data_IF_090176451535
#
_entry.id   IF_090176451535
#
_cell.length_a   1.000
_cell.length_b   1.000
_cell.length_c   1.000
_cell.angle_alpha   90.00
_cell.angle_beta   90.00
_cell.angle_gamma   90.00
#
_symmetry.space_group_name_H-M   'P 1'
#
loop_
_entity.id
_entity.type
_entity.pdbx_description
1 polymer ?
#
# COMPACT_ATOMS: atom_id res chain seq x y z
N UNK A 1 -4.42 22.26 -30.03
CA UNK A 1 -5.33 21.23 -30.16
C UNK A 1 -4.83 20.27 -29.69
N UNK A 2 -4.55 19.98 -27.75
CA UNK A 2 -3.57 19.04 -27.12
C UNK A 2 -4.15 17.87 -26.95
N UNK A 3 -4.24 16.91 -27.81
CA UNK A 3 -4.90 15.38 -28.33
C UNK A 3 -3.50 14.88 -27.07
N UNK A 4 -3.28 14.96 -26.10
CA UNK A 4 -2.27 13.83 -25.28
C UNK A 4 -3.49 13.44 -24.06
N UNK A 5 -2.66 12.27 -23.49
CA UNK A 5 -2.38 12.17 -22.08
C UNK A 5 -1.71 12.73 -20.76
N UNK A 6 -2.76 13.08 -20.27
CA UNK A 6 -1.98 14.17 -19.18
C UNK A 6 -2.15 13.59 -17.88
N UNK A 7 -1.17 14.00 -16.65
CA UNK A 7 -1.41 13.59 -15.22
C UNK A 7 -0.49 14.85 -14.27
N UNK A 8 -0.82 14.38 -13.39
CA UNK A 8 -0.31 15.57 -12.20
C UNK A 8 -1.55 16.66 -11.59
N UNK A 9 -3.05 15.86 -11.90
CA UNK A 9 -4.05 16.77 -11.22
C UNK A 9 -4.40 16.19 -9.73
N UNK A 10 -4.79 16.72 -9.09
CA UNK A 10 -5.17 16.19 -7.81
C UNK A 10 -5.22 14.73 -7.68
N UNK A 11 -4.77 13.90 -6.69
CA UNK A 11 -5.03 12.86 -6.73
C UNK A 11 -6.19 12.16 -6.29
N UNK A 12 -6.82 12.57 -5.72
CA UNK A 12 -7.93 12.47 -5.14
C UNK A 12 -9.27 12.00 -6.60
N UNK A 13 -8.64 12.42 -7.10
CA UNK A 13 -9.08 11.77 -8.89
C UNK A 13 -9.13 10.94 -9.50
N UNK A 14 -10.03 9.71 -9.36
CA UNK A 14 -10.18 8.58 -10.00
C UNK A 14 -9.08 8.33 -10.90
N UNK A 15 -9.13 9.05 -12.25
CA UNK A 15 -8.10 8.79 -13.35
C UNK A 15 -6.30 8.98 -12.92
N UNK A 16 -6.74 9.76 -11.75
CA UNK A 16 -5.20 9.89 -11.15
C UNK A 16 -4.74 8.69 -10.24
N UNK A 17 -5.33 7.85 -10.24
CA UNK A 17 -5.23 6.74 -9.05
C UNK A 17 -4.45 5.34 -9.70
N UNK A 18 -3.27 5.07 -8.77
CA UNK A 18 -2.56 3.73 -9.41
C UNK A 18 -3.23 2.53 -8.93
N UNK A 19 -2.44 1.27 -9.44
CA UNK A 19 -2.68 -0.16 -8.86
C UNK A 19 -2.02 -0.69 -7.86
N UNK A 20 -2.53 -1.11 -7.33
CA UNK A 20 -1.57 -1.58 -6.14
C UNK A 20 -2.17 -3.43 -5.93
N UNK A 21 -1.00 -3.79 -5.85
CA UNK A 21 -1.24 -5.33 -6.33
C UNK A 21 -0.28 -6.25 -4.64
N UNK A 22 -0.69 -6.86 -3.99
CA UNK A 22 0.51 -7.41 -2.90
C UNK A 22 0.20 -9.25 -3.17
N UNK A 23 1.09 -10.20 -3.40
CA UNK A 23 1.32 -11.51 -2.84
C UNK A 23 2.27 -11.81 -2.47
N UNK A 24 2.44 -12.73 -1.11
CA UNK A 24 3.38 -13.37 -0.33
C UNK A 24 2.98 -14.00 0.86
N UNK A 25 3.33 -14.73 1.31
CA UNK A 25 3.38 -15.22 3.09
C UNK A 25 2.91 -14.51 3.91
N UNK A 26 3.48 -13.03 3.88
CA UNK A 26 3.39 -11.77 4.68
C UNK A 26 1.74 -11.30 4.82
N UNK A 27 1.08 -11.25 3.54
CA UNK A 27 -0.12 -10.97 3.15
C UNK A 27 -1.31 -11.77 2.91
N UNK A 28 -2.50 -11.51 3.57
CA UNK A 28 -3.91 -12.06 3.46
C UNK A 28 -4.05 -12.61 2.03
N UNK A 29 -4.82 -13.64 1.79
CA UNK A 29 -5.23 -14.41 0.17
C UNK A 29 -6.43 -14.13 0.13
N UNK A 30 -6.61 -13.64 -1.23
CA UNK A 30 -7.87 -13.05 -1.60
C UNK A 30 -8.40 -11.71 -1.10
N UNK A 31 -7.55 -11.05 -0.15
CA UNK A 31 -8.47 -10.17 0.38
C UNK A 31 -8.13 -8.58 -0.92
N UNK A 32 -9.08 -8.15 -1.00
CA UNK A 32 -9.65 -7.13 -1.34
C UNK A 32 -9.66 -5.70 -0.09
N UNK A 33 -8.73 -4.89 -0.71
CA UNK A 33 -8.82 -3.80 0.75
C UNK A 33 -9.16 -2.40 0.00
N UNK A 34 -9.04 -1.74 0.46
CA UNK A 34 -9.66 0.04 0.25
C UNK A 34 -8.08 0.48 -0.01
N UNK A 35 -8.41 1.69 -0.71
CA UNK A 35 -7.41 2.41 -1.44
C UNK A 35 -6.40 2.82 -0.49
N UNK A 36 -5.14 2.26 -0.45
CA UNK A 36 -3.88 3.13 -0.14
C UNK A 36 -3.18 4.05 -0.63
N UNK A 37 -2.50 4.96 0.58
CA UNK A 37 -1.47 6.23 -0.58
C UNK A 37 -0.09 5.78 -0.39
N UNK A 38 0.01 6.14 -1.66
CA UNK A 38 1.89 5.99 -1.68
C UNK A 38 2.56 6.23 -1.31
N UNK A 39 2.72 7.10 0.30
CA UNK A 39 3.23 7.44 1.08
C UNK A 39 3.25 6.22 2.47
N UNK A 40 2.52 5.12 2.10
CA UNK A 40 1.75 4.02 2.96
C UNK A 40 3.23 2.95 2.76
N UNK A 41 3.09 3.10 1.42
CA UNK A 41 3.85 1.88 0.58
C UNK A 41 5.12 1.46 1.17
N UNK A 42 6.10 2.45 1.82
CA UNK A 42 7.17 2.47 2.71
C UNK A 42 6.85 1.11 4.11
N UNK A 43 6.07 1.49 4.43
CA UNK A 43 5.83 0.78 5.67
C UNK A 43 5.44 -0.65 5.88
N UNK A 44 4.59 -0.95 4.30
CA UNK A 44 5.07 -2.18 4.02
C UNK A 44 5.76 -2.78 3.64
N UNK A 45 6.86 -2.33 3.07
CA UNK A 45 8.58 -2.68 2.42
C UNK A 45 8.92 -3.04 3.86
N UNK A 46 8.89 -2.21 5.04
CA UNK A 46 9.67 -2.48 5.79
C UNK A 46 9.32 -3.57 6.74
N UNK A 47 7.63 -3.55 7.00
CA UNK A 47 7.33 -4.68 7.77
C UNK A 47 7.77 -5.99 6.46
N UNK A 48 7.64 -6.59 5.69
CA UNK A 48 8.07 -7.52 4.70
C UNK A 48 9.14 -7.97 4.61
N UNK A 49 10.28 -6.98 5.07
CA UNK A 49 11.56 -7.03 5.47
C UNK A 49 11.69 -6.99 6.55
N UNK A 50 11.48 -7.46 7.35
CA UNK A 50 11.62 -7.34 9.13
C UNK A 50 12.42 -5.94 9.45
N UNK A 51 12.81 -5.13 8.85
CA UNK A 51 13.70 -3.73 9.28
C UNK A 51 12.94 -2.62 10.18
N UNK A 52 13.70 -2.32 10.99
CA UNK A 52 13.02 -1.25 11.77
C UNK A 52 12.42 0.09 10.91
N UNK A 53 11.09 0.28 11.13
CA UNK A 53 11.21 2.08 9.97
C UNK A 53 11.41 2.82 10.74
N UNK A 54 12.12 3.75 9.65
CA UNK A 54 12.59 5.30 9.83
C UNK A 54 11.45 5.90 10.20
N UNK A 55 11.28 7.42 10.33
CA UNK A 55 10.43 8.59 10.66
C UNK A 55 9.89 8.67 9.28
N UNK A 56 8.66 8.35 8.83
CA UNK A 56 8.11 8.49 7.83
C UNK A 56 6.60 9.30 7.62
N UNK A 57 6.14 9.56 6.84
CA UNK A 57 4.61 10.35 6.85
C UNK A 57 3.49 9.38 6.19
N UNK A 58 3.99 7.41 6.49
CA UNK A 58 2.79 7.04 6.41
C UNK A 58 1.95 6.58 7.73
N UNK A 59 0.39 6.59 7.49
CA UNK A 59 -0.24 6.17 8.40
C UNK A 59 -0.97 4.29 8.93
N UNK A 60 0.15 3.87 9.80
CA UNK A 60 0.18 2.29 9.57
C UNK A 60 -1.33 1.93 9.84
N UNK A 61 -2.45 2.06 9.89
CA UNK A 61 -3.16 1.99 10.19
C UNK A 61 -4.05 1.67 8.53
N UNK A 62 -3.40 2.37 7.61
CA UNK A 62 -4.05 2.33 6.43
C UNK A 62 -3.93 0.90 5.94
N UNK A 63 -2.53 0.22 6.40
CA UNK A 63 -1.63 -0.40 5.64
C UNK A 63 -1.97 -1.99 6.33
N UNK A 64 -2.11 -2.13 7.72
CA UNK A 64 -2.50 -3.20 8.87
C UNK A 64 -3.24 -4.14 8.58
N UNK A 65 -4.09 -4.02 7.65
CA UNK A 65 -5.33 -4.82 7.11
C UNK A 65 -5.01 -5.89 5.73
N UNK A 66 -3.35 -5.34 5.44
CA UNK A 66 -3.19 -6.03 4.49
C UNK A 66 -2.62 -7.55 4.65
N UNK A 67 -1.68 -7.40 6.10
CA UNK A 67 -1.16 -8.30 6.17
C UNK A 67 -2.18 -9.57 7.23
N UNK A 68 -1.21 -10.75 6.92
CA UNK A 68 -1.75 -12.07 7.98
C UNK A 68 -1.74 -11.96 8.98
N UNK A 69 -2.43 -12.39 10.17
CA UNK A 69 -1.71 -12.64 11.44
C UNK A 69 -0.96 -13.71 11.56
N UNK A 70 -0.05 -13.32 12.18
CA UNK A 70 1.07 -14.35 12.94
C UNK A 70 0.97 -15.56 13.11
N UNK A 71 0.98 -16.50 12.90
CA UNK A 71 0.85 -17.62 13.15
C UNK A 71 1.74 -17.76 14.57
N UNK A 72 1.12 -17.99 15.39
CA UNK A 72 1.90 -18.19 16.99
C UNK A 72 2.05 -19.92 16.90
N UNK A 73 3.26 -19.72 16.37
CA UNK A 73 3.78 -21.22 16.90
C UNK A 73 3.88 -20.93 18.09
N UNK A 74 3.50 -22.58 18.96
CA UNK A 74 3.24 -22.66 20.31
C UNK A 74 4.85 -23.50 20.80
#
# INVERSE_FOLDING_TARGET
MFLEGVHGYTPELADQRGIFFARGPAFKRGHMHSGIRMVDVYQIFAKVLDIQPLPNDGVWENVAGLFAEKETVD
#
